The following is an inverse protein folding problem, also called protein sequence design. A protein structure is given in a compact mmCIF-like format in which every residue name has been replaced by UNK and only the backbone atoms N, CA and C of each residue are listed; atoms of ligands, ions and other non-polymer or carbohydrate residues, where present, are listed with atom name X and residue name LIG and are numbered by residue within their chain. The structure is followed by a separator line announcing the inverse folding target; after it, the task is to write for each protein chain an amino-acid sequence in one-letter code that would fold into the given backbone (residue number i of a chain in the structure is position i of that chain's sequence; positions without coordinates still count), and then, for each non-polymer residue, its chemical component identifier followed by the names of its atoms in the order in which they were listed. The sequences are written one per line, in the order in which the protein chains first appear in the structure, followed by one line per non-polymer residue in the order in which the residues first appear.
data_IF_783141985131
#
_entry.id   IF_783141985131
#
_cell.length_a   1.000
_cell.length_b   1.000
_cell.length_c   1.000
_cell.angle_alpha   90.00
_cell.angle_beta   90.00
_cell.angle_gamma   90.00
#
_symmetry.space_group_name_H-M   'P 1'
#
loop_
_entity.id
_entity.type
_entity.pdbx_description
1 polymer ?
#
# COMPACT_ATOMS: atom_id res chain seq x y z
N UNK A 1 27.24 -3.74 1.98
CA UNK A 1 26.03 -4.27 1.45
C UNK A 1 25.27 -3.54 0.16
N UNK A 2 24.69 -4.55 -0.69
CA UNK A 2 23.91 -3.88 -2.21
C UNK A 2 23.36 -3.15 -1.86
N UNK A 3 22.81 -1.69 -2.55
CA UNK A 3 22.28 -0.72 -2.89
C UNK A 3 20.71 -1.50 -3.05
N UNK A 4 19.48 -1.15 -2.17
CA UNK A 4 18.45 -1.71 -3.18
C UNK A 4 18.28 -1.25 -4.29
N UNK A 5 17.45 -2.13 -5.34
CA UNK A 5 17.34 -1.71 -6.20
C UNK A 5 15.72 -1.29 -6.62
N UNK A 6 14.94 -0.10 -6.90
CA UNK A 6 13.80 -0.15 -7.42
C UNK A 6 13.51 -0.92 -8.64
N UNK A 7 12.73 -2.01 -8.91
CA UNK A 7 12.43 -2.36 -10.26
C UNK A 7 10.49 -2.79 -10.02
N UNK A 8 9.99 -2.97 -11.49
CA UNK A 8 9.18 -3.84 -11.70
C UNK A 8 8.70 -4.97 -10.94
N UNK A 9 7.68 -5.84 -10.01
CA UNK A 9 7.23 -6.40 -10.07
C UNK A 9 6.88 -7.59 -11.08
N UNK A 10 7.21 -8.69 -10.60
CA UNK A 10 6.76 -10.30 -11.16
C UNK A 10 6.46 -11.17 -10.94
N UNK A 11 5.63 -12.20 -11.71
CA UNK A 11 5.09 -13.41 -10.90
C UNK A 11 5.73 -14.17 -9.73
N UNK A 12 7.22 -14.14 -10.49
CA UNK A 12 8.04 -15.10 -9.31
C UNK A 12 8.19 -14.06 -8.43
N UNK A 13 7.78 -12.90 -7.84
CA UNK A 13 7.95 -11.97 -6.63
C UNK A 13 6.62 -12.46 -5.34
N UNK A 14 5.70 -13.24 -6.34
CA UNK A 14 4.25 -13.71 -5.61
C UNK A 14 4.80 -13.79 -3.91
N UNK A 15 5.30 -15.11 -3.99
CA UNK A 15 5.31 -15.68 -2.68
C UNK A 15 6.13 -14.71 -1.46
N UNK A 16 7.39 -13.60 -2.01
CA UNK A 16 8.26 -13.04 -0.68
C UNK A 16 7.13 -12.06 -1.04
N UNK A 17 6.26 -11.27 -1.61
CA UNK A 17 5.32 -10.14 -1.56
C UNK A 17 4.80 -10.78 -0.79
N UNK A 18 3.76 -11.51 -0.73
CA UNK A 18 2.95 -12.24 0.27
C UNK A 18 3.34 -12.14 1.54
N UNK A 19 4.96 -12.93 1.85
CA UNK A 19 5.03 -12.89 3.12
C UNK A 19 5.91 -11.51 4.08
N UNK A 20 6.17 -10.43 2.90
CA UNK A 20 6.77 -9.48 2.94
C UNK A 20 5.11 -8.67 3.06
N UNK A 21 4.01 -8.47 2.78
CA UNK A 21 2.83 -7.84 2.73
C UNK A 21 2.65 -8.06 4.44
N UNK A 22 2.23 -9.21 4.66
CA UNK A 22 1.46 -9.78 6.10
C UNK A 22 2.53 -9.44 7.37
N UNK A 23 3.85 -9.39 7.09
CA UNK A 23 4.60 -8.90 8.20
C UNK A 23 4.50 -7.94 8.52
N UNK A 24 4.53 -6.73 7.40
CA UNK A 24 4.58 -5.59 7.34
C UNK A 24 3.89 -4.73 7.83
N UNK A 25 2.43 -5.97 7.38
CA UNK A 25 1.32 -5.61 8.60
C UNK A 25 0.54 -5.61 9.58
N UNK A 26 1.92 -6.68 10.28
CA UNK A 26 1.73 -7.13 11.32
C UNK A 26 2.42 -5.70 12.30
N UNK A 27 3.64 -5.67 11.85
CA UNK A 27 5.03 -5.02 12.51
C UNK A 27 4.40 -3.44 12.23
N UNK A 28 3.64 -2.66 11.68
CA UNK A 28 2.87 -1.46 11.73
C UNK A 28 1.27 -1.40 12.49
N UNK A 29 0.47 -2.51 12.00
CA UNK A 29 -1.21 -2.27 12.69
C UNK A 29 -0.98 -3.33 14.16
N UNK A 30 -0.56 -4.24 14.25
CA UNK A 30 -0.86 -5.05 15.41
C UNK A 30 -0.45 -5.36 16.07
N UNK A 31 1.86 -4.89 16.52
CA UNK A 31 2.49 -5.21 16.78
C UNK A 31 2.39 -4.15 18.09
N UNK A 32 3.03 -4.35 19.15
CA UNK A 32 2.78 -3.11 20.50
C UNK A 32 3.66 -1.66 20.19
N UNK A 33 4.69 -2.10 19.37
CA UNK A 33 5.86 -0.76 19.06
C UNK A 33 4.95 -0.07 17.97
N UNK A 34 4.20 -0.51 17.05
CA UNK A 34 3.47 -0.33 15.90
C UNK A 34 2.06 0.32 16.41
N UNK A 35 1.09 0.55 15.71
CA UNK A 35 0.17 0.99 16.30
C UNK A 35 -0.99 -0.06 17.08
N UNK A 36 -0.73 -0.91 16.96
CA UNK A 36 -1.15 -1.53 18.58
C UNK A 36 -2.61 -1.90 18.24
N UNK A 37 -3.62 -1.69 17.21
CA UNK A 37 -4.67 -1.84 16.76
C UNK A 37 -5.13 -3.24 17.26
N UNK A 38 -6.34 -3.55 18.05
CA UNK A 38 -6.91 -4.61 18.48
C UNK A 38 -7.61 -5.29 17.86
N UNK A 39 -7.48 -5.55 17.05
CA UNK A 39 -8.09 -7.12 16.23
C UNK A 39 -8.27 -7.99 16.15
N UNK A 40 -9.61 -8.44 16.69
CA UNK A 40 -9.86 -9.78 17.11
C UNK A 40 -9.20 -10.83 16.00
N UNK A 41 -8.83 -12.40 16.82
CA UNK A 41 -7.82 -12.68 16.09
C UNK A 41 -7.87 -13.72 14.67
N UNK A 42 -9.32 -13.65 15.08
CA UNK A 42 -10.33 -14.40 13.86
C UNK A 42 -10.18 -13.36 12.67
N UNK A 43 -10.45 -12.21 12.81
CA UNK A 43 -10.71 -11.35 11.72
C UNK A 43 -9.56 -10.60 11.24
N UNK A 44 -8.82 -10.37 11.96
CA UNK A 44 -7.11 -10.56 11.34
C UNK A 44 -6.17 -11.67 10.82
N UNK A 45 -6.45 -13.29 10.85
CA UNK A 45 -6.17 -14.20 10.02
C UNK A 45 -7.01 -14.44 9.07
N UNK A 46 -8.28 -13.72 8.94
CA UNK A 46 -9.37 -13.88 7.45
C UNK A 46 -8.51 -13.10 6.79
N UNK A 47 -8.29 -11.90 7.10
CA UNK A 47 -8.40 -10.54 6.23
C UNK A 47 -6.33 -10.98 6.06
N UNK A 48 -5.52 -11.26 6.67
CA UNK A 48 -4.15 -11.54 6.35
C UNK A 48 -4.27 -12.79 4.97
N UNK A 49 -4.81 -13.52 5.45
CA UNK A 49 -5.01 -14.91 4.60
C UNK A 49 -5.40 -14.41 3.03
N UNK A 50 -6.58 -13.44 3.28
CA UNK A 50 -7.19 -13.22 1.59
C UNK A 50 -5.99 -12.27 1.17
N UNK A 51 -5.79 -11.36 1.63
CA UNK A 51 -5.27 -10.45 1.36
C UNK A 51 -3.52 -10.66 0.83
N UNK A 52 -2.54 -11.67 1.92
CA UNK A 52 -1.54 -11.62 1.47
C UNK A 52 -1.03 -13.69 1.63
N UNK A 53 -1.46 -13.65 0.10
CA UNK A 53 -1.12 -15.18 -0.26
C UNK A 53 -0.75 -15.37 -1.06
N UNK A 54 0.38 -16.11 -1.92
CA UNK A 54 0.89 -15.96 -3.15
C UNK A 54 -0.06 -15.72 -4.49
N UNK A 55 -1.33 -16.67 -4.21
CA UNK A 55 -2.25 -16.93 -5.70
C UNK A 55 -2.74 -15.26 -5.44
N UNK A 56 -3.19 -14.50 -4.43
CA UNK A 56 -4.13 -13.40 -4.65
C UNK A 56 -2.85 -12.51 -5.08
N UNK A 57 -1.63 -12.64 -4.83
CA UNK A 57 -0.71 -11.72 -5.11
C UNK A 57 -0.48 -11.61 -6.28
N UNK A 58 -0.51 -12.79 -6.97
CA UNK A 58 -0.50 -13.46 -8.54
C UNK A 58 -1.40 -12.91 -9.50
N UNK A 59 -2.56 -12.65 -8.99
CA UNK A 59 -3.68 -12.55 -9.47
C UNK A 59 -3.50 -10.75 -10.02
N UNK A 60 -3.65 -10.01 -8.34
CA UNK A 60 -3.30 -8.75 -8.11
C UNK A 60 -2.36 -8.19 -9.14
N UNK A 61 -1.11 -9.01 -9.63
CA UNK A 61 0.03 -8.65 -10.08
C UNK A 61 -0.61 -8.50 -11.52
N UNK A 62 -1.64 -9.02 -12.23
CA UNK A 62 -1.72 -9.23 -13.62
C UNK A 62 -3.38 -8.51 -14.26
N UNK A 63 -3.66 -7.81 -12.61
CA UNK A 63 -4.69 -6.74 -12.91
C UNK A 63 -4.71 -5.83 -13.80
N UNK A 64 -5.30 -5.59 -14.60
CA UNK A 64 -5.45 -4.71 -16.07
C UNK A 64 -5.36 -3.07 -15.31
N UNK A 65 -4.69 -1.97 -15.78
CA UNK A 65 -4.81 -1.44 -15.27
C UNK A 65 -3.92 -0.94 -13.60
N UNK A 66 -2.89 -2.14 -13.24
CA UNK A 66 -2.14 -2.28 -11.76
C UNK A 66 -0.51 -2.14 -12.26
N UNK A 67 -0.19 -1.84 -11.46
CA UNK A 67 1.41 -1.54 -11.27
C UNK A 67 1.58 -1.73 -9.94
N UNK A 68 3.10 -2.42 -9.81
CA UNK A 68 3.80 -2.93 -8.45
C UNK A 68 5.43 -2.53 -8.81
N UNK A 69 5.86 -2.24 -7.93
CA UNK A 69 7.46 -2.29 -7.62
C UNK A 69 7.77 -2.86 -6.27
N UNK A 70 9.35 -2.69 -6.36
CA UNK A 70 9.67 -3.48 -5.24
C UNK A 70 11.04 -2.88 -5.20
N UNK A 71 11.48 -2.78 -4.08
CA UNK A 71 12.61 -2.74 -3.71
C UNK A 71 13.56 -3.78 -3.16
N UNK A 72 14.26 -4.43 -4.52
CA UNK A 72 15.24 -5.41 -4.10
C UNK A 72 16.55 -5.46 -3.88
N UNK A 73 16.96 -6.08 -2.79
CA UNK A 73 18.46 -6.36 -2.53
C UNK A 73 19.00 -7.59 -2.68
N UNK A 74 19.06 -7.98 -3.68
CA UNK A 74 20.40 -9.16 -4.24
C UNK A 74 19.09 -10.60 -4.01
N UNK A 75 17.55 -10.04 -4.16
CA UNK A 75 16.92 -11.33 -4.12
C UNK A 75 16.02 -11.00 -2.85
N UNK A 76 16.10 -10.14 -2.33
CA UNK A 76 15.64 -10.00 -0.77
C UNK A 76 14.59 -8.78 -1.40
N UNK A 77 13.39 -9.33 -0.93
CA UNK A 77 12.24 -7.78 -0.93
C UNK A 77 12.20 -7.39 0.55
N UNK A 78 12.54 -5.56 0.44
CA UNK A 78 12.62 -4.80 1.28
C UNK A 78 11.55 -4.10 1.54
N UNK A 79 10.83 -3.81 0.59
CA UNK A 79 9.81 -2.94 0.33
C UNK A 79 8.85 -2.95 -0.94
N UNK A 80 7.39 -2.61 -1.35
CA UNK A 80 6.89 -2.37 -2.05
C UNK A 80 5.30 -1.24 -2.38
N UNK A 81 5.70 -0.86 -3.67
CA UNK A 81 4.38 -0.14 -3.77
C UNK A 81 3.33 -0.99 -4.86
N UNK A 82 2.13 -0.92 -4.50
CA UNK A 82 0.97 -1.46 -5.51
C UNK A 82 0.19 -0.11 -6.14
N UNK A 83 -0.06 0.47 -7.45
CA UNK A 83 -1.03 1.04 -7.66
C UNK A 83 -2.15 0.42 -8.72
N UNK A 84 -2.99 1.17 -8.82
CA UNK A 84 -3.88 0.78 -9.68
C UNK A 84 -5.13 1.73 -9.98
N UNK A 85 -6.92 1.09 -10.25
CA UNK A 85 -7.99 1.81 -10.46
C UNK A 85 -8.56 2.42 -9.28
N UNK A 86 -8.96 3.12 -9.18
CA UNK A 86 -9.15 3.88 -7.93
C UNK A 86 -10.74 2.92 -7.63
N UNK A 87 -10.61 2.57 -6.24
CA UNK A 87 -11.74 1.75 -5.44
C UNK A 87 -12.34 2.49 -4.12
N UNK A 88 -11.80 3.41 -4.00
CA UNK A 88 -11.99 4.37 -2.79
C UNK A 88 -13.69 4.99 -3.22
N UNK A 89 -14.34 4.96 -1.86
CA UNK A 89 -15.84 5.38 -2.31
C UNK A 89 -15.77 6.56 -2.02
N UNK A 90 -15.65 7.50 -2.92
CA UNK A 90 -15.73 9.07 -2.56
C UNK A 90 -16.44 9.15 -3.89
N UNK A 91 -17.92 10.30 -3.87
CA UNK A 91 -18.79 10.56 -5.23
C UNK A 91 -17.86 10.88 -6.08
N UNK A 92 -16.66 12.03 -6.51
CA UNK A 92 -15.96 11.84 -7.43
C UNK A 92 -14.54 11.29 -7.92
N UNK A 93 -14.49 10.21 -7.09
CA UNK A 93 -13.33 9.10 -7.37
C UNK A 93 -14.44 8.26 -8.46
N UNK A 94 -13.43 7.91 -9.48
CA UNK A 94 -13.65 6.91 -10.90
C UNK A 94 -12.90 5.97 -11.01
N UNK A 95 -13.04 4.24 -11.41
CA UNK A 95 -12.23 3.89 -11.74
C UNK A 95 -11.39 4.13 -12.70
N UNK A 96 -11.29 4.99 -13.64
CA UNK A 96 -10.48 5.78 -14.30
C UNK A 96 -9.61 6.72 -13.84
N UNK A 97 -9.80 6.87 -12.51
CA UNK A 97 -8.25 7.47 -11.91
C UNK A 97 -7.21 6.82 -10.86
N UNK A 98 -6.87 7.11 -10.87
CA UNK A 98 -5.20 6.24 -10.29
C UNK A 98 -5.41 5.99 -8.91
N UNK A 99 -5.19 5.22 -8.02
CA UNK A 99 -5.39 5.08 -6.53
C UNK A 99 -3.49 4.20 -6.24
N UNK A 100 -3.13 4.63 -5.36
CA UNK A 100 -1.85 4.50 -4.68
C UNK A 100 -2.91 3.45 -3.26
N UNK A 101 -2.40 1.95 -3.38
CA UNK A 101 -3.23 1.13 -2.81
C UNK A 101 -2.37 0.68 -1.43
N UNK A 102 -1.35 0.17 -2.14
CA UNK A 102 -0.49 0.14 -0.41
C UNK A 102 1.20 0.84 -1.08
N UNK A 103 1.65 0.89 0.25
CA UNK A 103 2.97 1.55 0.00
C UNK A 103 3.78 0.99 1.64
N UNK A 104 4.29 -0.29 1.43
CA UNK A 104 4.77 -0.59 2.74
C UNK A 104 6.47 -1.01 2.52
N UNK A 105 7.24 -0.93 3.88
CA UNK A 105 8.45 -0.46 4.00
C UNK A 105 8.56 -1.55 5.09
N UNK A 106 9.05 -3.07 5.09
CA UNK A 106 10.02 -3.65 6.15
C UNK A 106 10.60 -2.68 7.38
N UNK A 107 10.65 -3.38 8.41
CA UNK A 107 11.07 -2.67 9.81
C UNK A 107 12.47 -2.45 9.61
N UNK A 108 13.20 -3.38 9.31
CA UNK A 108 14.30 -3.18 9.12
C UNK A 108 14.83 -2.78 7.98
N UNK A 109 14.19 -2.07 7.00
CA UNK A 109 14.36 -0.96 5.85
C UNK A 109 14.02 0.26 5.99
N UNK A 110 13.38 -0.01 7.37
CA UNK A 110 12.83 1.82 7.42
C UNK A 110 14.04 2.71 7.55
N UNK A 111 13.80 4.01 7.25
CA UNK A 111 15.06 4.61 7.48
C UNK A 111 16.19 4.90 6.30
N UNK A 112 15.79 3.87 5.22
CA UNK A 112 16.55 3.76 3.78
C UNK A 112 16.56 4.84 2.55
N UNK A 113 14.93 5.47 2.77
CA UNK A 113 14.47 6.50 2.20
C UNK A 113 13.69 5.47 0.65
N UNK A 114 13.44 4.15 1.33
CA UNK A 114 12.87 3.23 0.30
C UNK A 114 11.18 3.95 -0.34
N UNK A 115 10.58 4.14 0.93
CA UNK A 115 9.24 4.62 1.05
C UNK A 115 9.18 5.78 -0.16
N UNK A 116 9.87 6.99 0.25
CA UNK A 116 10.09 7.85 -0.64
C UNK A 116 10.02 7.54 -2.17
N UNK A 117 11.71 6.59 -2.82
CA UNK A 117 11.38 6.09 -3.66
C UNK A 117 10.54 5.63 -4.59
N UNK A 118 9.78 4.39 -3.55
CA UNK A 118 8.69 3.75 -4.12
C UNK A 118 7.54 4.91 -4.56
N UNK A 119 7.01 5.98 -3.63
CA UNK A 119 6.44 6.78 -4.02
C UNK A 119 6.35 7.66 -4.88
N UNK A 120 7.31 7.78 -5.03
CA UNK A 120 8.10 8.62 -6.60
C UNK A 120 7.55 8.08 -7.97
N UNK A 121 8.03 6.54 -7.95
CA UNK A 121 7.87 5.99 -9.26
C UNK A 121 6.60 5.83 -9.40
N UNK A 122 5.43 5.48 -7.93
CA UNK A 122 4.17 5.26 -8.04
C UNK A 122 3.37 7.03 -8.42
N UNK A 123 3.33 7.45 -8.24
CA UNK A 123 2.96 8.46 -8.22
C UNK A 123 3.31 9.48 -9.60
N UNK A 124 5.13 8.95 -10.29
CA UNK A 124 4.52 9.53 -12.00
C UNK A 124 3.74 8.38 -12.50
N UNK A 125 4.14 6.67 -12.34
CA UNK A 125 3.68 6.54 -13.00
C UNK A 125 1.42 6.58 -13.30
N UNK A 126 0.90 6.82 -11.65
CA UNK A 126 -0.13 7.36 -11.25
C UNK A 126 -0.81 8.23 -12.50
N UNK A 127 0.46 9.56 -12.17
CA UNK A 127 0.23 10.85 -13.28
C UNK A 127 0.14 10.70 -14.95
N UNK A 128 0.51 9.90 -15.24
CA UNK A 128 0.63 9.54 -16.57
C UNK A 128 -0.46 8.08 -16.72
N UNK A 129 -1.41 7.82 -16.03
CA UNK A 129 -2.50 6.43 -16.13
C UNK A 129 -3.83 6.83 -15.76
N UNK A 130 -3.62 8.54 -15.18
CA UNK A 130 -5.14 8.38 -14.44
C UNK A 130 -5.75 9.78 -15.46
N UNK A 131 -7.03 10.06 -15.60
CA UNK A 131 -7.44 10.91 -16.44
C UNK A 131 -8.34 11.75 -15.51
N UNK A 132 -7.62 11.40 -13.95
CA UNK A 132 -8.48 12.80 -13.23
C UNK A 132 -7.24 12.98 -11.69
N UNK A 133 -7.64 13.38 -10.93
CA UNK A 133 -7.10 13.12 -9.36
C UNK A 133 -6.51 11.86 -9.29
N UNK A 134 -5.74 12.04 -8.43
CA UNK A 134 -5.02 10.48 -8.07
C UNK A 134 -5.62 10.56 -6.36
N UNK A 135 -5.50 9.31 -5.73
CA UNK A 135 -6.55 9.15 -4.31
C UNK A 135 -5.22 8.18 -3.89
N UNK A 136 -5.30 7.88 -2.46
CA UNK A 136 -4.59 7.36 -1.67
C UNK A 136 -5.60 7.27 -0.20
N UNK A 137 -5.85 5.82 0.12
CA UNK A 137 -6.92 5.57 1.11
C UNK A 137 -5.39 5.73 2.36
N UNK A 138 -5.73 5.97 3.37
CA UNK A 138 -5.19 5.94 4.72
C UNK A 138 -5.22 5.97 5.88
N UNK A 139 -4.64 4.65 6.76
CA UNK A 139 -5.67 5.05 8.13
C UNK A 139 -5.31 6.40 8.94
N UNK A 140 -6.40 6.45 9.58
CA UNK A 140 -6.46 7.88 10.05
C UNK A 140 -5.57 8.06 11.70
N UNK A 141 -5.35 6.99 12.20
CA UNK A 141 -4.07 7.06 13.13
C UNK A 141 -2.80 7.44 13.02
N UNK A 142 -2.73 6.70 11.40
CA UNK A 142 -1.01 6.67 10.72
C UNK A 142 -0.57 8.19 10.05
N UNK A 143 -0.20 8.92 11.55
CA UNK A 143 0.02 10.96 11.11
C UNK A 143 1.39 11.03 10.10
N UNK A 144 2.52 9.37 10.19
CA UNK A 144 3.17 9.72 9.59
C UNK A 144 3.15 9.70 8.14
N UNK A 145 2.39 8.92 7.39
CA UNK A 145 1.82 8.58 6.44
C UNK A 145 0.99 9.76 5.63
N UNK A 146 0.10 10.03 6.24
CA UNK A 146 -0.43 11.46 6.30
C UNK A 146 0.47 12.54 5.95
N UNK A 147 1.15 13.23 6.73
CA UNK A 147 2.57 14.02 6.93
C UNK A 147 3.19 14.11 5.53
N UNK A 148 3.48 12.92 5.10
CA UNK A 148 4.45 11.97 4.39
C UNK A 148 3.67 12.55 3.11
N UNK A 149 2.50 12.32 2.63
CA UNK A 149 1.49 12.40 1.78
C UNK A 149 1.26 13.88 1.17
N UNK A 150 1.02 14.71 2.39
CA UNK A 150 0.89 16.06 2.45
C UNK A 150 1.83 16.45 1.72
N UNK A 151 3.24 16.28 1.93
CA UNK A 151 4.40 16.76 1.20
C UNK A 151 4.08 16.73 -0.13
N UNK A 152 3.53 15.35 -0.97
CA UNK A 152 3.47 15.55 -2.35
C UNK A 152 1.90 16.01 -2.74
N UNK A 153 1.58 17.07 -2.04
CA UNK A 153 0.17 17.35 -2.82
C UNK A 153 -1.31 16.66 -2.54
N UNK A 154 -1.62 15.78 -1.41
CA UNK A 154 -2.54 15.31 -1.39
C UNK A 154 -3.15 15.86 -0.24
N UNK A 155 -4.77 16.04 0.11
CA UNK A 155 -5.35 16.66 0.75
C UNK A 155 -6.12 15.56 1.09
N UNK A 156 -7.05 15.72 2.41
CA UNK A 156 -8.07 14.95 2.66
C UNK A 156 -9.26 15.22 2.16
N UNK A 157 -9.92 14.08 1.52
CA UNK A 157 -11.46 14.57 0.61
C UNK A 157 -12.64 14.07 1.49
N UNK A 158 -12.24 12.76 2.27
CA UNK A 158 -13.81 12.13 2.41
C UNK A 158 -12.98 11.13 3.41
N UNK A 159 -13.53 10.08 4.13
CA UNK A 159 -13.41 9.43 4.78
C UNK A 159 -14.51 8.26 4.86
N UNK A 160 -14.01 7.07 5.15
CA UNK A 160 -14.58 6.18 4.90
C UNK A 160 -14.47 4.49 5.90
N UNK A 161 -14.93 3.54 5.86
CA UNK A 161 -14.43 2.06 6.57
C UNK A 161 -13.80 1.13 5.84
N UNK A 162 -12.38 0.79 6.20
CA UNK A 162 -12.17 -0.31 5.78
C UNK A 162 -12.10 -1.86 6.46
N UNK A 163 -12.43 -2.65 5.77
CA UNK A 163 -12.49 -4.19 7.04
C UNK A 163 -11.34 -4.69 6.87
N UNK A 164 -11.44 -5.18 8.07
CA UNK A 164 -10.10 -6.05 8.56
C UNK A 164 -10.79 -7.35 8.83
N UNK A 165 -10.79 -8.27 8.69
CA UNK A 165 -12.78 -8.80 8.65
C UNK A 165 -13.43 -8.46 9.07
N UNK A 166 -14.61 -8.46 10.17
CA UNK A 166 -15.65 -8.00 10.40
C UNK A 166 -15.36 -6.52 11.75
N UNK A 167 -13.94 -6.28 11.40
CA UNK A 167 -13.46 -5.13 12.06
C UNK A 167 -13.16 -3.86 10.97
N UNK A 168 -13.77 -2.62 11.49
CA UNK A 168 -13.94 -1.95 10.46
C UNK A 168 -12.75 -0.60 10.88
N UNK A 169 -11.62 -0.23 10.46
CA UNK A 169 -10.57 0.92 10.49
C UNK A 169 -11.25 2.00 9.69
N UNK A 170 -10.86 3.15 10.82
CA UNK A 170 -11.00 4.57 10.02
C UNK A 170 -10.44 4.89 9.43
N UNK A 171 -10.78 5.04 7.86
CA UNK A 171 -9.64 5.59 7.27
C UNK A 171 -10.04 6.74 6.16
N UNK A 172 -9.16 7.48 5.95
CA UNK A 172 -9.14 8.96 5.68
C UNK A 172 -8.94 8.67 3.74
N UNK A 173 -9.49 9.12 3.37
CA UNK A 173 -9.33 9.42 1.25
C UNK A 173 -8.92 10.74 1.43
N UNK A 174 -7.74 10.26 0.41
CA UNK A 174 -6.71 11.82 0.05
C UNK A 174 -6.86 11.86 -1.03
N UNK A 175 -6.60 13.28 -2.28
CA UNK A 175 -6.74 13.27 -3.27
C UNK A 175 -5.24 14.31 -3.45
N UNK A 176 -5.24 14.40 -4.62
CA UNK A 176 -4.41 15.44 -5.50
C UNK A 176 -4.53 15.81 -6.42
N UNK A 177 -5.33 16.79 -7.29
CA UNK A 177 -5.69 17.06 -8.37
C UNK A 177 -7.04 17.46 -8.53
#
# INVERSE_FOLDING_TARGET
MTEPLIRPATDADAAALADLGRQTFIDTFVAAEGFAIPYPAEDLSVFLDASFNPETIRTKLKEPGAAWWVADRGGELLAFANTGPNTLPHPEARASHAELRRLYVSKSAQGLGLGTKLLAVSLEWMAANSDGPLWIGVWSGNLKAQKLYAAYGFEKAGEYQYPVGRWLDDEFILRRG
#
